data_IF_976663607992
#
_entry.id   IF_976663607992
#
_cell.length_a   1.000
_cell.length_b   1.000
_cell.length_c   1.000
_cell.angle_alpha   90.00
_cell.angle_beta   90.00
_cell.angle_gamma   90.00
#
_symmetry.space_group_name_H-M   'P 1'
#
loop_
_entity.id
_entity.type
_entity.pdbx_description
1 polymer ?
#
# COMPACT_ATOMS: atom_id res chain seq x y z
N UNK A 1 20.14 -32.92 -16.65
CA UNK A 1 19.49 -31.58 -17.43
C UNK A 1 19.09 -30.76 -15.94
N UNK A 2 20.54 -30.16 -15.85
CA UNK A 2 19.81 -28.96 -14.41
C UNK A 2 19.58 -27.62 -14.75
N UNK A 3 18.35 -27.22 -14.86
CA UNK A 3 17.81 -26.09 -15.37
C UNK A 3 18.19 -25.12 -14.10
N UNK A 4 18.58 -24.09 -14.35
CA UNK A 4 19.63 -22.71 -13.81
C UNK A 4 17.90 -22.30 -13.09
N UNK A 5 17.93 -21.99 -11.65
CA UNK A 5 17.21 -20.92 -11.29
C UNK A 5 16.73 -19.57 -11.74
N UNK A 6 15.67 -19.45 -12.21
CA UNK A 6 15.12 -18.36 -13.09
C UNK A 6 15.13 -17.42 -12.41
N UNK A 7 16.19 -16.17 -12.03
CA UNK A 7 16.09 -15.09 -11.32
C UNK A 7 14.48 -14.87 -10.34
N UNK A 8 14.02 -14.88 -9.70
CA UNK A 8 12.75 -14.38 -8.54
C UNK A 8 13.17 -12.96 -8.67
N UNK A 9 12.30 -11.76 -9.19
CA UNK A 9 12.06 -10.93 -8.86
C UNK A 9 12.37 -10.32 -9.89
N UNK A 10 11.37 -9.55 -11.10
CA UNK A 10 11.58 -8.77 -11.96
C UNK A 10 11.09 -7.40 -11.61
N UNK A 11 11.21 -6.48 -12.05
CA UNK A 11 10.28 -5.07 -11.23
C UNK A 11 8.88 -5.24 -11.25
N UNK A 12 7.94 -5.78 -11.92
CA UNK A 12 6.89 -5.92 -11.89
C UNK A 12 6.34 -6.91 -10.70
N UNK A 13 7.01 -7.79 -10.17
CA UNK A 13 6.81 -8.61 -8.90
C UNK A 13 6.56 -7.65 -8.20
N UNK A 14 7.53 -6.57 -8.10
CA UNK A 14 7.72 -5.63 -6.81
C UNK A 14 6.32 -4.84 -7.10
N UNK A 15 6.27 -4.29 -8.11
CA UNK A 15 5.29 -3.14 -8.33
C UNK A 15 3.81 -3.49 -8.19
N UNK A 16 3.77 -5.30 -8.21
CA UNK A 16 2.53 -5.83 -7.95
C UNK A 16 2.16 -6.03 -6.33
N UNK A 17 3.36 -6.35 -5.55
CA UNK A 17 3.46 -6.66 -3.82
C UNK A 17 3.34 -5.61 -3.71
N UNK A 18 4.04 -3.96 -4.22
CA UNK A 18 3.37 -3.10 -3.22
C UNK A 18 2.25 -2.48 -3.80
N UNK A 19 1.42 -2.78 -4.79
CA UNK A 19 -0.11 -2.12 -4.83
C UNK A 19 -0.62 -3.64 -4.41
N UNK A 20 -0.74 -4.38 -3.81
CA UNK A 20 -1.44 -5.34 -2.63
C UNK A 20 -1.42 -4.81 -0.93
N UNK A 21 0.00 -4.04 -1.11
CA UNK A 21 0.64 -3.92 0.64
C UNK A 21 -0.25 -2.68 0.42
N UNK A 22 -0.25 -1.41 -0.58
CA UNK A 22 -0.94 -0.06 -0.55
C UNK A 22 -2.33 -0.61 -0.17
N UNK A 23 -2.99 -1.47 -0.76
CA UNK A 23 -4.24 -1.54 -1.07
C UNK A 23 -4.71 -2.70 0.71
N UNK A 24 -4.29 -3.68 1.25
CA UNK A 24 -5.01 -4.29 1.89
C UNK A 24 -4.04 -3.94 3.45
N UNK A 25 -3.34 -3.01 3.08
CA UNK A 25 -2.53 -2.49 4.78
C UNK A 25 -2.54 -1.26 5.01
N UNK A 26 -2.32 -0.90 4.12
CA UNK A 26 -1.68 0.82 4.15
C UNK A 26 -2.86 1.70 4.09
N UNK A 27 -4.15 1.50 2.97
CA UNK A 27 -5.15 2.48 3.30
C UNK A 27 -6.22 2.19 4.24
N UNK A 28 -6.11 0.68 4.78
CA UNK A 28 -7.33 0.73 5.92
C UNK A 28 -7.03 1.08 7.20
N UNK A 29 -5.10 1.11 6.89
CA UNK A 29 -4.71 2.10 8.57
C UNK A 29 -4.48 3.45 8.60
N UNK A 30 -4.60 4.05 7.26
CA UNK A 30 -4.79 5.52 7.35
C UNK A 30 -6.49 5.37 7.32
N UNK A 31 -7.21 4.71 7.21
CA UNK A 31 -8.63 4.83 7.85
C UNK A 31 -8.84 5.15 8.71
N UNK A 32 -8.31 3.38 9.91
CA UNK A 32 -7.99 3.55 11.07
C UNK A 32 -8.06 5.03 11.98
N UNK A 33 -6.45 5.51 11.71
CA UNK A 33 -5.97 6.91 12.34
C UNK A 33 -6.96 7.75 11.81
N UNK A 34 -7.74 8.00 10.84
CA UNK A 34 -8.61 9.10 10.66
C UNK A 34 -10.07 9.13 11.21
N UNK A 35 -10.19 7.87 12.09
CA UNK A 35 -11.01 8.27 13.24
C UNK A 35 -11.18 8.84 14.17
N UNK A 36 -9.78 9.27 14.36
CA UNK A 36 -9.40 10.32 15.38
C UNK A 36 -9.72 11.65 15.24
N UNK A 37 -10.07 12.03 13.92
CA UNK A 37 -10.86 13.10 13.32
C UNK A 37 -12.25 13.06 13.57
N UNK A 38 -12.86 12.08 13.57
CA UNK A 38 -14.38 11.82 14.46
C UNK A 38 -14.68 12.19 15.24
N UNK A 39 -13.33 11.10 16.30
CA UNK A 39 -13.50 11.84 17.81
C UNK A 39 -13.06 13.40 18.15
N UNK A 40 -12.59 14.23 17.33
CA UNK A 40 -12.30 15.23 17.87
C UNK A 40 -13.11 16.34 17.10
N UNK A 41 -13.92 15.82 16.48
CA UNK A 41 -14.98 16.60 15.96
C UNK A 41 -14.58 17.95 14.62
N UNK A 42 -13.11 17.15 14.47
CA UNK A 42 -12.17 18.50 13.42
C UNK A 42 -11.46 17.59 12.50
N UNK A 43 -11.17 17.99 11.53
CA UNK A 43 -10.23 17.53 10.53
C UNK A 43 -8.89 17.77 10.86
N UNK A 44 -7.95 17.12 11.73
CA UNK A 44 -6.61 17.10 11.90
C UNK A 44 -5.55 16.13 11.52
N UNK A 45 -6.32 15.08 10.96
CA UNK A 45 -5.52 14.09 10.06
C UNK A 45 -5.73 14.04 8.92
N UNK A 46 -5.00 14.16 7.69
CA UNK A 46 -4.93 14.32 6.49
C UNK A 46 -4.08 13.76 5.68
N UNK A 47 -4.17 12.35 4.83
CA UNK A 47 -3.54 11.35 4.35
C UNK A 47 -3.06 12.07 2.58
N UNK A 48 -1.63 12.44 2.02
CA UNK A 48 -1.72 12.53 0.34
C UNK A 48 -2.53 11.61 0.08
N UNK A 49 -2.68 11.60 -1.66
CA UNK A 49 -3.19 10.52 -2.31
C UNK A 49 -1.94 10.14 -2.96
N UNK A 50 -2.21 8.34 -2.34
CA UNK A 50 -1.41 7.67 -2.99
C UNK A 50 -0.96 7.24 -4.65
N UNK A 51 0.33 7.49 -5.10
CA UNK A 51 0.31 7.10 -6.36
C UNK A 51 -0.24 5.81 -6.88
N UNK A 52 -1.27 5.05 -7.00
CA UNK A 52 -1.52 4.08 -7.55
C UNK A 52 -1.08 4.16 -8.78
N UNK A 53 -0.08 3.57 -9.61
CA UNK A 53 0.03 3.93 -10.84
C UNK A 53 -0.83 2.81 -11.85
N UNK A 54 -1.66 3.29 -12.20
CA UNK A 54 -2.53 2.78 -13.98
C UNK A 54 -2.01 2.46 -15.00
#
# INVERSE_FOLDING_TARGET
MGGKPENVGSLGDIEKVAKVFVRNELIPLQDRIREINGWLGQEVIRFKKLLTGH
#
